data_IF_785980332410
#
_entry.id   IF_785980332410
#
_cell.length_a   1.000
_cell.length_b   1.000
_cell.length_c   1.000
_cell.angle_alpha   90.00
_cell.angle_beta   90.00
_cell.angle_gamma   90.00
#
_symmetry.space_group_name_H-M   'P 1'
#
loop_
_entity.id
_entity.type
_entity.pdbx_description
1 polymer ?
#
# COMPACT_ATOMS: atom_id res chain seq x y z
N UNK A 1 6.30 -0.99 -7.55
CA UNK A 1 5.43 -0.50 -8.94
C UNK A 1 4.15 -0.07 -9.15
N UNK A 2 3.94 1.83 -9.11
CA UNK A 2 2.46 1.79 -8.99
C UNK A 2 2.22 1.86 -10.31
N UNK A 3 0.93 0.97 -10.49
CA UNK A 3 0.07 0.77 -11.96
C UNK A 3 -0.19 1.75 -12.45
N UNK A 4 -0.21 2.05 -13.72
CA UNK A 4 -0.29 3.06 -14.93
C UNK A 4 -1.68 2.38 -14.62
N UNK A 5 -2.66 4.34 -14.69
CA UNK A 5 -3.72 4.43 -15.00
C UNK A 5 -3.92 4.11 -16.10
N UNK A 6 -4.77 3.20 -16.69
CA UNK A 6 -5.04 3.14 -18.07
C UNK A 6 -6.28 4.06 -18.00
N UNK A 7 -6.57 4.44 -19.35
CA UNK A 7 -7.40 5.58 -19.87
C UNK A 7 -7.95 4.77 -21.53
N UNK A 8 -8.97 5.36 -21.66
CA UNK A 8 -9.54 4.76 -23.21
C UNK A 8 -9.81 6.13 -23.74
N UNK A 9 -10.00 6.15 -24.83
CA UNK A 9 -10.76 7.95 -25.41
C UNK A 9 -11.18 7.48 -26.49
N UNK A 10 -11.79 7.96 -27.04
CA UNK A 10 -13.13 8.06 -28.29
C UNK A 10 -13.15 9.94 -28.76
N UNK A 11 -13.07 10.10 -29.68
CA UNK A 11 -13.56 11.18 -30.34
C UNK A 11 -14.93 11.88 -30.24
N UNK A 12 -15.70 12.69 -29.85
CA UNK A 12 -17.17 13.13 -29.87
C UNK A 12 -16.97 14.01 -31.23
N UNK A 13 -18.17 14.05 -31.77
CA UNK A 13 -18.90 14.83 -32.49
C UNK A 13 -20.33 14.84 -32.21
N UNK A 14 -20.96 16.20 -31.99
CA UNK A 14 -22.63 16.45 -31.67
C UNK A 14 -23.11 15.31 -30.79
N UNK A 15 -22.45 15.30 -30.19
CA UNK A 15 -23.01 14.42 -28.74
C UNK A 15 -22.61 12.68 -29.73
N UNK A 16 -22.78 12.05 -30.67
CA UNK A 16 -22.18 11.00 -31.28
C UNK A 16 -20.83 10.50 -31.17
N UNK A 17 -20.92 9.28 -30.74
CA UNK A 17 -19.46 8.80 -30.32
C UNK A 17 -18.97 8.22 -31.99
N UNK A 18 -17.75 8.75 -32.55
CA UNK A 18 -17.43 8.86 -33.70
C UNK A 18 -15.83 7.86 -33.82
N UNK A 19 -15.96 6.58 -34.56
CA UNK A 19 -15.15 5.79 -34.81
C UNK A 19 -14.71 5.08 -33.60
N UNK A 20 -13.02 4.43 -33.97
CA UNK A 20 -12.61 3.17 -32.37
C UNK A 20 -12.08 3.98 -31.08
N UNK A 21 -11.97 3.05 -29.99
CA UNK A 21 -11.96 3.66 -29.17
C UNK A 21 -9.78 3.01 -28.94
N UNK A 22 -8.93 4.34 -28.91
CA UNK A 22 -7.92 4.01 -28.09
C UNK A 22 -7.70 3.80 -26.86
N UNK A 23 -6.43 3.12 -26.27
CA UNK A 23 -5.42 3.30 -25.59
C UNK A 23 -5.18 4.76 -24.95
N UNK A 24 -4.96 5.30 -23.97
CA UNK A 24 -4.21 6.31 -23.77
C UNK A 24 -3.53 6.27 -22.44
N UNK A 25 -2.45 6.59 -22.40
CA UNK A 25 -1.26 6.72 -20.85
C UNK A 25 -1.67 7.84 -19.97
N UNK A 26 -1.84 7.34 -18.61
CA UNK A 26 -1.85 8.80 -18.06
C UNK A 26 -0.93 9.40 -17.36
N UNK A 27 -0.21 10.89 -17.78
CA UNK A 27 1.32 11.15 -17.76
C UNK A 27 0.91 11.99 -16.11
N UNK A 28 1.04 11.57 -15.18
CA UNK A 28 1.36 11.54 -13.86
C UNK A 28 1.86 12.87 -13.48
N UNK A 29 3.28 12.88 -14.08
CA UNK A 29 4.17 14.39 -13.83
C UNK A 29 4.02 15.87 -14.41
N UNK A 30 3.12 15.37 -15.56
CA UNK A 30 2.60 17.11 -16.45
C UNK A 30 0.93 17.36 -16.23
N UNK A 31 0.25 16.25 -14.91
CA UNK A 31 -0.90 16.53 -14.80
C UNK A 31 -0.61 17.42 -13.56
N UNK A 32 -2.02 18.22 -13.35
CA UNK A 32 -2.10 19.62 -12.33
C UNK A 32 -3.02 19.45 -11.66
N UNK A 33 -3.55 20.17 -10.92
CA UNK A 33 -5.28 20.32 -9.85
C UNK A 33 -6.52 20.56 -10.90
N UNK A 34 -5.99 21.39 -11.91
CA UNK A 34 -7.35 21.29 -13.10
C UNK A 34 -7.25 20.70 -14.46
N UNK A 35 -5.98 19.93 -14.27
CA UNK A 35 -6.05 19.40 -15.82
C UNK A 35 -4.93 17.90 -15.79
N UNK A 36 -5.56 17.10 -16.89
CA UNK A 36 -4.98 15.98 -17.18
C UNK A 36 -4.30 15.88 -18.32
N UNK A 37 -2.84 15.24 -18.27
CA UNK A 37 -2.45 15.29 -19.49
C UNK A 37 -2.43 13.47 -20.08
N UNK A 38 -2.92 13.11 -20.79
CA UNK A 38 -2.95 11.84 -21.69
C UNK A 38 -1.95 11.94 -22.90
N UNK A 39 -1.20 10.43 -23.06
CA UNK A 39 -0.09 10.37 -23.93
C UNK A 39 -1.28 9.32 -25.03
N UNK A 40 -1.43 9.88 -25.84
CA UNK A 40 -2.26 9.46 -27.21
C UNK A 40 -1.42 8.49 -28.03
N UNK A 41 -1.57 7.21 -28.49
CA UNK A 41 -0.78 6.77 -29.39
C UNK A 41 -0.52 7.67 -30.72
N UNK A 42 1.04 7.46 -31.41
CA UNK A 42 0.99 7.24 -32.87
C UNK A 42 -0.55 6.87 -33.86
N UNK A 43 -0.54 5.78 -33.52
CA UNK A 43 -1.67 4.66 -34.15
C UNK A 43 -2.79 5.94 -34.12
N UNK A 44 -3.36 6.23 -33.02
CA UNK A 44 -4.28 7.35 -32.45
C UNK A 44 -4.65 8.76 -33.24
N UNK A 45 -3.49 9.19 -33.31
CA UNK A 45 -3.35 10.54 -33.67
C UNK A 45 -3.10 10.45 -35.59
N UNK A 46 -2.19 9.43 -35.89
CA UNK A 46 -2.60 9.17 -37.59
C UNK A 46 -4.23 8.90 -37.91
N UNK A 47 -5.19 7.88 -37.20
CA UNK A 47 -6.15 7.66 -37.70
C UNK A 47 -7.32 8.48 -37.53
N UNK A 48 -7.30 9.40 -36.48
CA UNK A 48 -8.06 10.50 -36.18
C UNK A 48 -7.42 11.57 -36.99
N UNK A 49 -6.48 12.08 -37.58
CA UNK A 49 -5.22 13.21 -38.24
C UNK A 49 -5.87 14.53 -37.29
N UNK A 50 -5.12 14.24 -35.98
CA UNK A 50 -4.97 15.10 -35.43
C UNK A 50 -3.64 15.86 -35.47
N UNK A 51 -3.78 16.79 -35.47
CA UNK A 51 -2.84 17.97 -35.54
C UNK A 51 -1.87 18.61 -34.40
N UNK A 52 -0.64 19.59 -33.95
CA UNK A 52 -0.02 19.74 -32.84
C UNK A 52 -0.83 21.23 -32.64
N UNK A 53 -1.58 21.42 -31.56
CA UNK A 53 -2.29 22.80 -31.08
C UNK A 53 -3.37 22.07 -31.38
N UNK A 54 -4.05 21.22 -31.83
CA UNK A 54 -5.40 21.27 -31.98
C UNK A 54 -6.30 21.08 -30.71
N UNK A 55 -7.54 21.60 -30.95
CA UNK A 55 -8.75 21.49 -30.07
C UNK A 55 -9.74 20.34 -30.41
N UNK A 56 -9.71 19.10 -29.84
CA UNK A 56 -10.72 18.63 -29.83
C UNK A 56 -11.52 17.75 -28.95
N UNK A 57 -13.16 17.40 -29.22
CA UNK A 57 -13.82 16.89 -27.79
C UNK A 57 -13.68 15.64 -27.85
N UNK A 58 -13.37 14.99 -26.77
CA UNK A 58 -13.38 13.85 -26.98
C UNK A 58 -13.86 12.94 -25.19
N UNK A 59 -14.46 11.78 -25.34
CA UNK A 59 -14.66 11.08 -23.95
C UNK A 59 -13.33 10.11 -23.75
N UNK A 60 -13.51 10.70 -22.11
CA UNK A 60 -12.00 9.81 -21.56
C UNK A 60 -13.00 8.95 -20.66
N UNK A 61 -12.47 7.68 -20.73
CA UNK A 61 -12.87 6.83 -19.85
C UNK A 61 -11.57 5.97 -19.01
N UNK A 62 -11.37 6.56 -17.46
CA UNK A 62 -10.31 5.75 -16.28
C UNK A 62 -10.80 4.57 -16.06
N UNK A 63 -9.78 3.54 -16.80
CA UNK A 63 -9.91 2.12 -16.10
C UNK A 63 -9.76 1.84 -14.85
N UNK A 64 -10.30 1.40 -13.80
CA UNK A 64 -10.19 0.99 -12.35
C UNK A 64 -9.19 -0.32 -12.96
N UNK A 65 -8.06 -0.42 -12.22
CA UNK A 65 -7.18 -1.55 -11.61
C UNK A 65 -8.39 -2.13 -10.71
N UNK A 66 -8.72 -3.56 -11.30
CA UNK A 66 -9.48 -4.42 -10.37
C UNK A 66 -8.31 -5.34 -9.40
N UNK A 67 -6.65 -5.56 -10.07
CA UNK A 67 -6.24 -6.88 -9.89
C UNK A 67 -5.73 -6.30 -7.77
N UNK A 68 -5.55 -5.11 -7.39
CA UNK A 68 -5.32 -4.63 -5.86
C UNK A 68 -6.43 -5.46 -5.34
N UNK A 69 -8.24 -5.17 -5.42
CA UNK A 69 -9.15 -5.46 -5.17
C UNK A 69 -9.11 -7.58 -5.15
N UNK A 70 -8.86 -7.83 -6.19
CA UNK A 70 -8.29 -9.37 -5.99
C UNK A 70 -7.42 -9.85 -5.05
N UNK A 71 -6.35 -8.97 -5.17
CA UNK A 71 -4.97 -9.72 -4.05
C UNK A 71 -5.96 -9.38 -2.65
N UNK A 72 -6.55 -8.76 -2.17
CA UNK A 72 -7.02 -8.57 -1.16
C UNK A 72 -8.41 -9.75 -0.64
N UNK A 73 -8.84 -9.75 -1.49
CA UNK A 73 -9.71 -10.78 -1.11
C UNK A 73 -9.23 -12.07 -1.37
N UNK A 74 -8.09 -12.38 -2.43
CA UNK A 74 -7.56 -13.38 -2.20
C UNK A 74 -6.52 -14.16 -1.03
N UNK A 75 -5.90 -12.58 -0.47
CA UNK A 75 -5.09 -12.83 0.80
C UNK A 75 -6.40 -13.10 2.14
N UNK A 76 -7.48 -13.04 1.80
CA UNK A 76 -8.91 -13.56 3.16
C UNK A 76 -9.11 -14.63 2.85
N UNK A 77 -9.40 -15.04 1.53
CA UNK A 77 -9.64 -16.17 1.10
C UNK A 77 -8.51 -17.36 1.47
N UNK A 78 -7.29 -17.07 1.04
CA UNK A 78 -5.65 -17.81 1.49
C UNK A 78 -5.76 -17.92 3.47
N UNK A 79 -6.57 -17.10 4.34
CA UNK A 79 -5.92 -17.30 5.70
C UNK A 79 -6.41 -18.67 6.22
N UNK A 80 -5.89 -19.22 6.65
CA UNK A 80 -5.96 -20.83 7.10
C UNK A 80 -6.88 -20.69 8.66
N UNK A 81 -7.12 -19.77 9.43
CA UNK A 81 -7.81 -19.26 10.45
C UNK A 81 -7.84 -17.53 10.41
N UNK A 82 -8.91 -17.46 11.41
CA UNK A 82 -9.25 -15.94 11.42
C UNK A 82 -7.95 -15.66 13.31
N UNK A 83 -7.82 -16.54 13.69
CA UNK A 83 -6.79 -16.06 15.15
C UNK A 83 -5.92 -15.59 14.93
N UNK A 84 -5.10 -15.17 14.26
CA UNK A 84 -4.19 -14.34 14.02
C UNK A 84 -4.69 -12.89 13.48
N UNK A 85 -5.71 -12.66 13.36
CA UNK A 85 -6.52 -11.39 12.64
C UNK A 85 -7.39 -11.04 13.49
N UNK A 86 -7.94 -11.81 14.41
CA UNK A 86 -8.65 -11.64 15.75
C UNK A 86 -8.56 -12.71 16.50
N UNK A 87 -7.33 -12.31 17.33
CA UNK A 87 -6.89 -12.83 18.08
C UNK A 87 -8.16 -12.88 19.41
N UNK A 88 -8.58 -14.09 20.12
CA UNK A 88 -8.88 -14.06 21.60
C UNK A 88 -7.74 -13.61 22.64
N UNK A 89 -7.84 -12.78 23.05
CA UNK A 89 -7.22 -12.13 24.24
C UNK A 89 -7.92 -12.57 25.46
N UNK A 90 -8.97 -13.16 25.80
CA UNK A 90 -9.16 -13.78 27.43
C UNK A 90 -8.47 -14.65 27.55
N UNK A 91 -7.72 -15.40 26.68
CA UNK A 91 -7.52 -16.87 27.03
C UNK A 91 -5.71 -16.41 27.20
N UNK A 92 -5.37 -15.53 27.19
CA UNK A 92 -3.76 -15.39 26.46
C UNK A 92 -3.00 -15.34 27.44
N UNK A 93 -2.51 -16.74 27.91
CA UNK A 93 -1.52 -16.58 29.39
C UNK A 93 0.14 -16.47 28.56
N UNK A 94 0.47 -15.27 28.20
CA UNK A 94 1.99 -14.91 27.91
C UNK A 94 3.34 -14.33 29.09
N UNK A 95 3.80 -14.21 29.09
CA UNK A 95 5.08 -13.89 30.70
C UNK A 95 6.00 -13.16 29.49
N UNK A 96 6.27 -11.58 29.59
CA UNK A 96 6.91 -10.60 29.18
C UNK A 96 8.26 -10.68 30.12
N UNK A 97 9.11 -11.53 29.74
CA UNK A 97 10.61 -10.93 30.10
C UNK A 97 10.97 -9.63 29.51
N UNK A 98 11.39 -8.54 31.24
CA UNK A 98 11.44 -7.23 31.38
C UNK A 98 13.17 -7.54 31.04
N UNK A 99 13.29 -7.16 29.88
CA UNK A 99 15.19 -6.65 29.67
C UNK A 99 15.65 -5.55 30.27
N UNK A 100 16.84 -5.01 30.30
CA UNK A 100 17.24 -3.81 30.67
C UNK A 100 17.07 -2.86 30.18
N UNK A 101 16.56 -1.55 30.68
CA UNK A 101 16.60 -0.11 30.00
C UNK A 101 17.69 -0.16 28.83
N UNK A 102 17.06 0.47 27.94
CA UNK A 102 17.40 0.96 27.02
C UNK A 102 17.63 2.62 27.05
N UNK A 103 18.63 3.28 27.72
CA UNK A 103 18.52 4.87 27.79
C UNK A 103 17.99 5.72 26.95
N UNK A 104 17.40 4.99 25.83
CA UNK A 104 16.85 6.36 24.83
C UNK A 104 15.19 6.07 24.80
N UNK A 105 14.64 4.92 25.44
CA UNK A 105 13.02 4.61 25.35
C UNK A 105 12.74 5.37 26.62
N UNK A 106 11.26 5.70 25.79
CA UNK A 106 10.24 5.72 26.99
C UNK A 106 9.67 4.77 27.40
N UNK A 107 9.39 4.62 28.53
CA UNK A 107 8.33 3.20 29.33
C UNK A 107 7.55 2.78 28.12
N UNK A 108 6.45 3.65 27.74
CA UNK A 108 5.88 2.49 26.39
C UNK A 108 6.44 1.95 25.12
N UNK A 109 7.44 2.42 24.89
CA UNK A 109 8.82 1.84 23.75
C UNK A 109 9.04 1.07 24.35
N UNK A 110 9.34 0.88 25.09
CA UNK A 110 10.32 -0.07 26.51
C UNK A 110 9.90 -1.14 26.54
N UNK A 111 8.78 -0.99 26.80
CA UNK A 111 7.55 -2.24 26.82
C UNK A 111 7.11 -2.71 25.71
N UNK A 112 7.08 -2.25 25.13
CA UNK A 112 6.78 -2.81 23.53
C UNK A 112 8.08 -3.29 22.75
N UNK A 113 9.43 -3.13 23.25
CA UNK A 113 10.89 -3.28 22.93
C UNK A 113 10.52 -4.95 23.65
N UNK A 114 10.12 -5.61 24.64
CA UNK A 114 9.98 -5.93 25.68
C UNK A 114 9.55 -7.26 24.96
N UNK A 115 8.47 -7.18 24.94
CA UNK A 115 7.17 -7.90 24.18
C UNK A 115 7.66 -8.41 23.01
N UNK A 116 8.17 -7.75 22.09
CA UNK A 116 9.20 -8.67 20.63
C UNK A 116 9.87 -9.55 20.93
N UNK A 117 10.43 -9.04 22.03
CA UNK A 117 11.73 -9.75 22.06
C UNK A 117 11.64 -11.20 23.23
N UNK A 118 10.56 -11.09 23.96
CA UNK A 118 9.89 -11.67 24.62
C UNK A 118 9.49 -13.38 23.86
N UNK A 119 8.87 -12.72 22.75
CA UNK A 119 7.87 -13.61 21.66
C UNK A 119 8.94 -14.44 20.93
N UNK A 120 9.95 -14.82 20.90
CA UNK A 120 10.94 -15.12 20.28
C UNK A 120 11.59 -16.71 19.94
N UNK A 121 10.89 -16.96 21.77
CA UNK A 121 11.17 -18.14 22.44
C UNK A 121 9.86 -19.20 22.79
N UNK A 122 9.01 -18.72 22.69
CA UNK A 122 7.66 -19.43 22.90
C UNK A 122 6.46 -19.94 21.55
N UNK A 123 6.02 -21.39 20.98
CA UNK A 123 5.63 -21.58 20.26
C UNK A 123 3.78 -21.38 20.85
N UNK A 124 3.44 -20.16 21.45
CA UNK A 124 1.68 -20.28 21.43
C UNK A 124 1.46 -19.10 20.90
N UNK A 125 0.43 -19.23 21.03
CA UNK A 125 -0.40 -18.36 19.93
C UNK A 125 -0.30 -16.91 20.52
N UNK A 126 0.16 -15.99 20.01
CA UNK A 126 0.66 -14.49 20.68
C UNK A 126 0.16 -13.46 19.99
N UNK A 127 -0.29 -12.78 20.82
CA UNK A 127 -1.28 -11.53 19.87
C UNK A 127 -0.35 -10.60 19.35
N UNK A 128 -0.88 -9.80 18.19
CA UNK A 128 -0.31 -8.93 17.76
C UNK A 128 -0.02 -7.57 18.35
N UNK A 129 1.04 -6.64 18.00
CA UNK A 129 0.85 -6.01 19.06
C UNK A 129 0.81 -4.68 18.15
N UNK A 130 0.07 -3.70 18.83
CA UNK A 130 -0.69 -2.40 18.27
C UNK A 130 0.34 -1.16 18.66
N UNK A 131 0.83 -0.74 18.09
CA UNK A 131 2.09 0.36 18.42
C UNK A 131 0.78 1.89 18.10
N UNK A 132 0.09 3.34 18.93
CA UNK A 132 -0.50 3.95 18.62
C UNK A 132 -0.22 5.20 19.51
N UNK A 133 -0.19 6.28 18.93
CA UNK A 133 0.23 7.49 19.45
C UNK A 133 0.13 9.07 18.40
N UNK A 134 0.37 10.00 18.98
CA UNK A 134 -0.19 10.93 18.01
C UNK A 134 1.44 11.62 17.54
N UNK A 135 1.35 12.52 16.51
CA UNK A 135 2.24 12.54 15.72
C UNK A 135 3.71 12.86 16.28
N UNK A 136 4.43 12.43 15.77
CA UNK A 136 6.46 12.88 16.76
C UNK A 136 6.16 11.93 17.95
N UNK A 137 5.37 11.25 18.14
CA UNK A 137 5.79 10.16 19.32
C UNK A 137 6.95 8.73 19.04
N UNK A 138 7.33 8.69 18.09
CA UNK A 138 8.21 8.16 17.92
C UNK A 138 8.09 6.50 17.10
N UNK A 139 6.76 6.76 16.71
CA UNK A 139 6.30 4.98 16.45
C UNK A 139 6.85 4.29 15.27
N UNK A 140 7.61 5.19 14.46
CA UNK A 140 8.64 4.54 13.51
C UNK A 140 9.39 4.25 13.97
N UNK A 141 10.66 5.23 14.79
CA UNK A 141 11.83 4.92 15.15
C UNK A 141 11.71 4.18 16.30
N UNK A 142 10.57 3.66 17.17
CA UNK A 142 10.58 2.17 17.81
C UNK A 142 10.37 0.96 16.72
N UNK A 143 9.50 0.83 16.03
CA UNK A 143 9.27 0.23 14.91
C UNK A 143 10.67 -0.57 14.55
N UNK A 144 11.65 1.06 13.46
CA UNK A 144 12.77 0.39 13.59
C UNK A 144 14.01 -0.02 14.48
N UNK A 145 13.85 0.28 15.74
CA UNK A 145 14.85 -0.39 16.93
C UNK A 145 14.11 -1.69 16.91
N UNK A 146 12.85 -2.04 16.95
CA UNK A 146 12.77 -3.64 17.61
C UNK A 146 13.22 -4.28 16.35
N UNK A 147 12.94 -3.80 14.69
CA UNK A 147 13.46 -4.64 13.21
C UNK A 147 15.06 -4.63 13.51
N UNK A 148 15.99 -3.59 14.22
CA UNK A 148 17.34 -3.92 14.19
C UNK A 148 17.58 -5.03 15.42
N UNK A 149 16.80 -4.80 16.59
CA UNK A 149 16.96 -5.81 17.56
C UNK A 149 16.82 -7.77 16.86
N UNK A 150 15.58 -7.85 16.36
CA UNK A 150 15.09 -8.99 15.96
C UNK A 150 15.67 -9.52 14.61
N UNK A 151 16.21 -8.75 13.88
CA UNK A 151 17.58 -9.19 12.56
C UNK A 151 18.40 -9.52 12.79
N UNK A 152 19.39 -9.58 14.34
CA UNK A 152 20.41 -10.08 15.08
C UNK A 152 20.53 -11.29 15.14
N UNK A 153 19.40 -11.80 15.25
CA UNK A 153 18.60 -13.31 15.27
C UNK A 153 18.83 -14.06 13.83
N UNK A 154 19.70 -14.98 13.53
CA UNK A 154 19.91 -15.10 12.04
C UNK A 154 18.55 -16.13 11.15
N UNK A 155 17.69 -16.42 12.17
CA UNK A 155 16.53 -17.29 11.59
C UNK A 155 15.61 -16.15 11.49
N UNK A 156 15.61 -14.94 11.91
CA UNK A 156 14.50 -14.32 11.78
C UNK A 156 14.10 -13.69 10.35
N UNK A 157 13.13 -13.96 9.55
CA UNK A 157 13.03 -13.30 8.33
C UNK A 157 12.02 -12.08 8.68
N UNK A 158 11.96 -10.83 8.43
CA UNK A 158 11.03 -9.42 8.90
C UNK A 158 10.81 -9.15 7.73
N UNK A 159 9.48 -9.09 7.31
CA UNK A 159 8.74 -8.24 6.29
C UNK A 159 8.34 -6.59 7.00
N UNK A 160 8.46 -5.65 6.09
CA UNK A 160 8.24 -4.40 6.68
C UNK A 160 7.59 -3.88 5.36
N UNK A 161 5.94 -3.53 5.71
CA UNK A 161 4.91 -3.06 4.67
C UNK A 161 4.21 -1.62 5.29
N UNK A 162 4.27 -0.38 3.95
CA UNK A 162 2.95 0.71 4.44
C UNK A 162 2.28 0.90 3.48
N UNK A 163 1.23 1.31 3.42
CA UNK A 163 0.28 1.61 2.29
C UNK A 163 0.92 2.38 1.21
N UNK A 164 1.88 3.68 1.57
CA UNK A 164 2.24 4.28 0.77
C UNK A 164 3.87 3.68 0.38
N UNK A 165 4.10 4.38 -0.89
CA UNK A 165 5.93 4.21 -1.45
C UNK A 165 5.89 5.37 -0.73
#
# INVERSE_FOLDING_TARGET
KRHTIRSLVRVMKNNDYLGPVYEAEFLKDAANETQVVLQLSEQCCTDLNLQNGQQCEMEVQFQINRLWFCEMHKAIDDLPNLDKVFPDLKNSNFCISFQSDTAELNEKQQAAMNFVLSVTGNRSSIPPLLIYGPFGTGKTQTLAKMTQALVKQPQNKILICTHTN
#
